data_IF_408948161886
#
_entry.id   IF_408948161886
#
_cell.length_a   1.000
_cell.length_b   1.000
_cell.length_c   1.000
_cell.angle_alpha   90.00
_cell.angle_beta   90.00
_cell.angle_gamma   90.00
#
_symmetry.space_group_name_H-M   'P 1'
#
loop_
_entity.id
_entity.type
_entity.pdbx_description
1 polymer ?
#
# COMPACT_ATOMS: atom_id res chain seq x y z
N UNK A 1 61.15 8.23 20.57
CA UNK A 1 60.85 7.53 21.40
C UNK A 1 59.57 8.12 21.97
N UNK A 2 57.98 8.31 21.66
CA UNK A 2 57.38 6.81 21.41
C UNK A 2 56.64 7.39 20.43
N UNK A 3 55.76 6.86 19.46
CA UNK A 3 54.13 7.50 18.88
C UNK A 3 52.93 6.82 19.73
N UNK A 4 52.40 7.60 19.83
CA UNK A 4 51.12 7.47 20.80
C UNK A 4 49.85 7.22 19.38
N UNK A 5 50.02 6.00 19.94
CA UNK A 5 48.18 5.50 18.92
C UNK A 5 47.16 5.81 19.51
N UNK A 6 46.46 6.09 18.32
CA UNK A 6 44.48 6.60 17.96
C UNK A 6 44.49 5.34 18.28
N UNK A 7 43.54 4.73 19.11
CA UNK A 7 42.55 3.78 19.08
C UNK A 7 41.43 4.11 18.16
N UNK A 8 41.08 3.67 17.02
CA UNK A 8 39.86 4.10 16.52
C UNK A 8 38.92 3.27 16.88
N UNK A 9 37.64 3.58 17.76
CA UNK A 9 36.48 3.27 18.06
C UNK A 9 35.52 2.62 16.95
N UNK A 10 35.38 0.85 17.41
CA UNK A 10 34.90 0.37 16.31
C UNK A 10 33.21 0.79 16.22
N UNK A 11 32.66 0.63 14.91
CA UNK A 11 31.42 1.51 14.74
C UNK A 11 30.59 -0.20 14.44
N UNK A 12 30.50 -1.00 15.60
CA UNK A 12 28.87 -1.73 15.07
C UNK A 12 27.81 -1.16 15.07
N UNK A 13 27.35 -0.95 13.84
CA UNK A 13 25.83 -1.05 13.55
C UNK A 13 24.90 -1.59 14.53
N UNK A 14 24.28 -1.62 15.15
CA UNK A 14 22.86 -2.54 15.41
C UNK A 14 21.99 -2.67 14.63
N UNK A 15 22.57 -4.31 14.09
CA UNK A 15 20.93 -4.50 12.78
C UNK A 15 20.28 -5.15 13.68
N UNK A 16 19.13 -4.41 13.74
CA UNK A 16 17.94 -5.04 14.59
C UNK A 16 17.05 -4.52 12.81
N UNK A 17 17.25 -5.34 12.15
CA UNK A 17 16.16 -6.17 11.13
C UNK A 17 15.04 -5.81 11.63
N UNK A 18 13.87 -5.23 11.24
CA UNK A 18 12.54 -5.04 11.63
C UNK A 18 11.78 -5.97 11.19
N UNK A 19 11.56 -6.93 12.14
CA UNK A 19 10.62 -8.26 12.22
C UNK A 19 9.07 -7.43 11.85
N UNK A 20 8.92 -7.18 10.62
CA UNK A 20 7.23 -6.79 10.34
C UNK A 20 6.52 -8.32 10.35
N UNK A 21 5.84 -8.52 11.22
CA UNK A 21 4.87 -9.18 11.21
C UNK A 21 3.87 -9.75 9.61
N UNK A 22 4.19 -10.86 8.70
CA UNK A 22 4.07 -11.30 7.76
C UNK A 22 2.62 -10.92 7.05
N UNK A 23 1.64 -10.71 8.31
CA UNK A 23 0.13 -10.60 7.97
C UNK A 23 -0.32 -9.05 8.99
N UNK A 24 0.16 -8.32 8.58
CA UNK A 24 -0.98 -7.24 9.38
C UNK A 24 -1.96 -7.27 8.66
N UNK A 25 -2.90 -6.26 9.43
CA UNK A 25 -4.64 -6.03 9.23
C UNK A 25 -5.03 -4.64 9.72
N UNK A 26 -5.48 -4.44 8.74
CA UNK A 26 -6.69 -3.33 9.31
C UNK A 26 -8.14 -3.18 9.81
N UNK A 27 -8.10 -2.45 10.48
CA UNK A 27 -9.62 -2.38 11.23
C UNK A 27 -10.49 -1.33 10.87
N UNK A 28 -11.68 -1.23 10.42
CA UNK A 28 -12.44 -0.32 10.86
C UNK A 28 -13.66 -0.25 11.57
N UNK A 29 -13.90 0.29 12.73
CA UNK A 29 -15.31 -0.08 13.79
C UNK A 29 -16.46 1.29 13.38
N UNK A 30 -17.44 0.53 13.16
CA UNK A 30 -18.45 1.78 12.91
C UNK A 30 -19.24 1.90 14.36
N UNK A 31 -19.75 3.30 14.81
CA UNK A 31 -20.43 3.43 16.14
C UNK A 31 -21.56 2.56 16.16
N UNK A 32 -22.40 1.47 15.51
CA UNK A 32 -23.26 0.70 15.41
C UNK A 32 -22.00 -0.65 16.20
N UNK A 33 -21.21 -0.76 15.94
CA UNK A 33 -20.49 -2.10 16.51
C UNK A 33 -20.01 -3.00 15.26
N UNK A 34 -20.41 -2.64 14.59
CA UNK A 34 -19.85 -3.55 13.02
C UNK A 34 -17.91 -3.17 12.58
N UNK A 35 -17.62 -4.43 12.44
CA UNK A 35 -16.13 -4.20 12.31
C UNK A 35 -15.68 -4.68 10.85
N UNK A 36 -15.00 -3.81 9.93
CA UNK A 36 -14.59 -4.48 8.87
C UNK A 36 -12.87 -4.83 9.26
N UNK A 37 -12.14 -5.76 8.35
CA UNK A 37 -11.00 -5.92 8.50
C UNK A 37 -10.43 -6.34 7.03
N UNK A 38 -8.88 -5.99 6.99
CA UNK A 38 -8.37 -5.86 5.31
C UNK A 38 -7.15 -6.53 5.75
N UNK A 39 -6.71 -6.55 4.95
CA UNK A 39 -4.91 -7.41 4.45
C UNK A 39 -4.45 -5.47 4.87
N UNK A 40 -3.42 -5.10 5.41
CA UNK A 40 -2.21 -4.16 5.35
C UNK A 40 -1.07 -4.48 4.88
N UNK A 41 -0.60 -4.25 3.83
CA UNK A 41 0.40 -4.53 2.89
C UNK A 41 2.03 -3.78 3.95
N UNK A 42 2.67 -4.73 4.46
CA UNK A 42 4.04 -4.53 5.11
C UNK A 42 4.82 -3.14 4.97
N UNK A 43 4.50 -2.83 2.94
CA UNK A 43 5.49 -1.52 2.41
C UNK A 43 4.10 -0.66 2.64
N UNK A 44 3.08 -0.53 3.02
CA UNK A 44 1.78 0.44 3.39
C UNK A 44 2.67 1.31 4.62
N UNK A 45 3.05 2.67 3.89
CA UNK A 45 3.37 3.43 5.55
C UNK A 45 2.55 3.65 6.64
N UNK A 46 1.03 3.95 6.37
CA UNK A 46 -0.07 3.90 7.33
C UNK A 46 -0.24 3.03 7.21
N UNK A 47 -1.33 3.17 8.71
CA UNK A 47 -2.29 1.94 8.79
C UNK A 47 -3.80 2.48 8.65
N UNK A 48 -4.98 2.35 7.73
CA UNK A 48 -5.86 2.87 7.65
C UNK A 48 -7.40 2.70 9.12
N UNK A 49 -6.58 1.96 9.95
CA UNK A 49 -7.67 1.70 11.14
C UNK A 49 -8.18 2.36 11.51
N UNK A 50 -9.47 2.48 11.54
CA UNK A 50 -10.60 4.08 12.97
C UNK A 50 -11.72 3.38 13.59
N UNK A 51 -11.79 3.69 14.68
CA UNK A 51 -13.22 3.65 15.38
C UNK A 51 -14.33 4.45 15.45
N UNK A 52 -15.75 4.25 15.55
CA UNK A 52 -16.34 4.92 15.55
C UNK A 52 -16.75 5.86 14.45
N UNK A 53 -16.58 5.22 13.24
CA UNK A 53 -16.90 5.83 12.24
C UNK A 53 -18.51 5.42 12.03
N UNK A 54 -19.00 6.88 11.63
CA UNK A 54 -20.64 6.37 11.26
C UNK A 54 -20.76 5.83 9.87
N UNK A 55 -22.03 4.27 10.72
CA UNK A 55 -22.63 3.56 9.42
C UNK A 55 -22.50 4.14 8.15
N UNK A 56 -23.19 5.26 7.70
CA UNK A 56 -23.51 6.15 6.65
C UNK A 56 -22.31 6.71 5.75
N UNK A 57 -21.10 6.91 6.47
CA UNK A 57 -19.95 7.33 6.34
C UNK A 57 -18.42 6.24 5.60
N UNK A 58 -19.24 4.85 6.48
CA UNK A 58 -18.27 3.55 5.92
C UNK A 58 -18.17 3.74 4.33
N UNK A 59 -18.90 3.76 3.59
CA UNK A 59 -18.92 4.15 1.97
C UNK A 59 -17.90 4.49 1.69
N UNK A 60 -17.90 5.71 1.89
CA UNK A 60 -16.69 6.77 1.89
C UNK A 60 -15.23 6.61 2.50
N UNK A 61 -15.40 6.15 3.60
CA UNK A 61 -13.91 6.23 4.29
C UNK A 61 -13.34 4.84 3.41
N UNK A 62 -14.04 3.36 2.97
CA UNK A 62 -13.73 2.40 2.00
C UNK A 62 -13.45 3.18 0.56
N UNK A 63 -13.61 3.55 -0.08
CA UNK A 63 -13.07 4.60 -1.07
C UNK A 63 -11.89 5.21 -0.75
N UNK A 64 -11.97 5.96 0.26
CA UNK A 64 -10.76 6.58 0.17
C UNK A 64 -9.88 6.13 0.62
N UNK A 65 -9.90 4.62 1.29
CA UNK A 65 -8.56 3.63 2.03
C UNK A 65 -7.45 3.46 1.21
N UNK A 66 -6.80 3.87 1.09
CA UNK A 66 -5.45 4.06 0.43
C UNK A 66 -4.24 3.56 0.98
N UNK A 67 -3.53 2.43 0.44
CA UNK A 67 -1.87 1.74 0.98
C UNK A 67 -1.00 2.96 0.03
N UNK A 68 -0.39 3.47 0.91
CA UNK A 68 1.05 4.14 0.09
C UNK A 68 2.54 3.80 0.68
N UNK A 69 3.03 4.14 -0.10
CA UNK A 69 4.60 4.24 0.47
C UNK A 69 5.67 5.43 -0.48
N UNK A 70 5.90 6.14 0.04
CA UNK A 70 6.76 7.11 -0.09
C UNK A 70 8.06 6.66 -0.97
N UNK A 71 8.57 7.46 -1.98
CA UNK A 71 9.67 7.74 -2.77
C UNK A 71 10.17 9.12 -2.77
N UNK A 72 11.53 9.36 -1.99
CA UNK A 72 11.89 10.46 -2.38
C UNK A 72 12.21 10.82 -4.13
N UNK A 73 12.59 12.38 -4.13
CA UNK A 73 12.70 12.93 -5.25
C UNK A 73 14.51 13.12 -5.78
N UNK A 74 14.11 14.09 -6.49
CA UNK A 74 16.15 14.76 -6.76
C UNK A 74 15.82 16.26 -6.61
N UNK A 75 16.71 16.61 -5.48
CA UNK A 75 16.57 18.27 -5.03
C UNK A 75 17.23 18.82 -5.94
N UNK A 76 16.76 19.91 -6.71
CA UNK A 76 17.18 20.73 -7.72
C UNK A 76 16.90 22.14 -7.92
N UNK A 77 17.75 23.06 -8.38
CA UNK A 77 17.42 24.56 -8.27
C UNK A 77 16.38 25.25 -9.01
N UNK A 78 15.32 25.46 -8.60
CA UNK A 78 13.63 26.34 -9.28
C UNK A 78 13.56 27.41 -9.25
N UNK A 79 13.30 27.99 -10.11
CA UNK A 79 12.05 29.13 -9.93
C UNK A 79 10.79 28.42 -9.80
N UNK A 80 10.02 28.78 -9.19
CA UNK A 80 8.61 28.72 -8.49
C UNK A 80 8.28 29.59 -9.71
N UNK A 81 6.67 29.54 -10.07
CA UNK A 81 6.24 30.67 -10.87
C UNK A 81 6.05 31.98 -10.30
N UNK A 82 6.35 32.60 -10.92
CA UNK A 82 6.14 34.42 -10.70
C UNK A 82 4.72 34.18 -10.79
N UNK A 83 3.80 34.26 -9.42
CA UNK A 83 2.77 34.78 -8.91
C UNK A 83 2.27 35.69 -9.82
N UNK A 84 0.57 35.91 -10.40
CA UNK A 84 0.16 37.08 -11.34
C UNK A 84 0.29 38.03 -10.56
N UNK A 85 0.33 38.27 -9.33
CA UNK A 85 0.15 39.35 -8.61
C UNK A 85 1.46 40.11 -7.86
N UNK A 86 2.34 39.84 -8.82
CA UNK A 86 3.26 40.97 -9.31
C UNK A 86 4.03 41.51 -7.98
N UNK A 87 4.01 40.77 -6.60
CA UNK A 87 4.31 41.24 -5.83
C UNK A 87 5.12 40.10 -5.12
N UNK A 88 5.46 38.48 -5.46
CA UNK A 88 6.10 37.77 -5.18
C UNK A 88 7.78 37.91 -6.03
N UNK A 89 8.80 38.17 -5.42
CA UNK A 89 10.08 38.30 -6.27
C UNK A 89 9.95 36.85 -6.28
N UNK A 90 10.40 36.21 -7.56
CA UNK A 90 10.71 35.21 -8.02
C UNK A 90 11.81 34.87 -7.87
N UNK A 91 11.90 34.44 -6.41
CA UNK A 91 12.90 33.98 -5.70
C UNK A 91 13.52 32.51 -6.29
N UNK A 92 14.86 32.45 -6.65
CA UNK A 92 15.59 31.15 -6.67
C UNK A 92 15.43 30.60 -5.78
N UNK A 93 14.96 29.05 -5.75
CA UNK A 93 14.28 28.20 -4.47
C UNK A 93 14.94 26.51 -4.98
N UNK A 94 15.18 25.93 -3.85
CA UNK A 94 15.36 24.31 -3.80
C UNK A 94 14.08 23.49 -3.97
N UNK A 95 13.84 23.08 -4.47
CA UNK A 95 13.02 21.94 -4.39
C UNK A 95 13.02 20.06 -4.85
N UNK A 96 12.27 19.59 -4.46
CA UNK A 96 12.22 18.28 -4.36
C UNK A 96 11.75 17.72 -6.17
N UNK A 97 12.12 17.08 -6.73
CA UNK A 97 11.54 16.92 -8.15
C UNK A 97 11.30 15.41 -7.90
N UNK A 98 10.50 14.83 -9.06
CA UNK A 98 10.42 13.43 -9.19
C UNK A 98 10.67 12.55 -8.21
N UNK A 99 9.90 13.19 -7.12
CA UNK A 99 9.59 12.35 -6.08
C UNK A 99 8.07 11.68 -6.36
N UNK A 100 7.53 10.83 -5.84
CA UNK A 100 6.82 9.74 -5.69
C UNK A 100 6.07 8.65 -4.63
N UNK A 101 5.34 7.63 -5.23
CA UNK A 101 4.97 6.70 -4.41
C UNK A 101 4.42 5.55 -4.56
N UNK A 102 4.49 4.53 -4.43
CA UNK A 102 3.77 3.35 -4.58
C UNK A 102 2.17 3.90 -4.22
N UNK A 103 1.17 3.32 -4.75
CA UNK A 103 -0.10 3.87 -4.51
C UNK A 103 -1.24 2.41 -4.55
N UNK A 104 -2.09 2.24 -3.43
CA UNK A 104 -3.12 1.05 -3.97
C UNK A 104 -4.54 1.93 -3.60
N UNK A 105 -5.60 1.75 -4.02
CA UNK A 105 -7.05 2.24 -3.62
C UNK A 105 -8.02 1.03 -3.64
N UNK A 106 -7.60 0.12 -2.68
CA UNK A 106 -8.48 -1.31 -2.79
C UNK A 106 -9.78 -1.00 -3.01
N UNK A 107 -10.32 -0.39 -3.27
CA UNK A 107 -12.23 -0.68 -3.32
C UNK A 107 -12.61 1.14 -4.81
N UNK A 108 -11.48 1.57 -5.56
CA UNK A 108 -11.53 2.53 -6.06
C UNK A 108 -12.82 2.24 -6.97
N UNK A 109 -13.47 3.05 -7.77
CA UNK A 109 -14.11 2.22 -8.74
C UNK A 109 -13.50 1.81 -9.76
N UNK A 110 -12.28 2.60 -10.27
CA UNK A 110 -11.38 1.95 -11.29
C UNK A 110 -10.67 0.78 -10.84
N UNK A 111 -10.79 -0.18 -11.66
CA UNK A 111 -10.13 -1.29 -11.21
C UNK A 111 -8.50 -1.74 -11.28
N UNK A 112 -8.11 -0.86 -12.04
CA UNK A 112 -6.37 -0.47 -12.09
C UNK A 112 -6.04 0.02 -11.23
N UNK A 113 -6.93 1.00 -10.09
CA UNK A 113 -6.22 1.57 -9.12
C UNK A 113 -6.08 0.68 -7.93
N UNK A 114 -7.30 -0.82 -7.90
CA UNK A 114 -6.80 -1.84 -6.72
C UNK A 114 -5.85 -2.49 -6.77
N UNK A 115 -5.15 -2.33 -7.65
CA UNK A 115 -3.57 -2.90 -7.51
C UNK A 115 -2.73 -2.19 -7.54
N UNK A 116 -1.30 -2.35 -6.66
CA UNK A 116 -0.11 -1.29 -6.46
C UNK A 116 0.30 -0.55 -7.87
N UNK A 117 0.23 0.81 -7.76
CA UNK A 117 0.51 1.31 -8.91
C UNK A 117 1.88 2.44 -8.53
N UNK A 118 2.54 2.93 -9.28
CA UNK A 118 3.52 4.10 -9.09
C UNK A 118 3.32 5.27 -9.46
N UNK A 119 2.80 6.52 -8.68
CA UNK A 119 3.32 7.97 -9.23
C UNK A 119 4.04 9.02 -9.29
N UNK A 120 4.66 9.21 -10.33
CA UNK A 120 5.71 10.31 -10.43
C UNK A 120 5.11 11.60 -10.31
N UNK A 121 5.67 12.32 -9.44
CA UNK A 121 4.84 13.80 -9.43
C UNK A 121 5.89 14.56 -9.88
N UNK A 122 5.81 14.63 -11.12
CA UNK A 122 6.08 16.02 -11.75
C UNK A 122 5.64 17.47 -11.73
N UNK A 123 7.07 17.99 -11.17
CA UNK A 123 6.23 19.57 -10.75
C UNK A 123 5.87 20.31 -12.02
N UNK A 124 4.41 21.01 -11.45
CA UNK A 124 4.09 21.99 -12.42
C UNK A 124 4.32 23.33 -12.35
N UNK A 125 4.55 23.80 -13.30
CA UNK A 125 4.55 25.35 -13.87
C UNK A 125 6.20 25.93 -12.95
N UNK A 126 6.92 25.20 -12.66
CA UNK A 126 8.47 25.53 -12.70
C UNK A 126 9.28 25.89 -13.93
N UNK A 127 10.37 27.14 -13.63
CA UNK A 127 11.26 26.90 -15.08
C UNK A 127 12.06 26.75 -13.90
N UNK A 128 13.22 26.10 -14.70
CA UNK A 128 15.08 26.25 -14.82
C UNK A 128 15.28 27.41 -15.95
N UNK A 129 15.59 28.60 -15.60
CA UNK A 129 16.23 29.43 -16.72
C UNK A 129 17.59 29.69 -16.03
N UNK A 130 18.19 30.46 -17.38
CA UNK A 130 19.62 31.01 -16.74
C UNK A 130 20.59 29.69 -16.57
N UNK A 131 20.46 28.57 -17.14
CA UNK A 131 21.56 27.59 -16.62
C UNK A 131 22.73 27.97 -17.26
N UNK A 132 24.12 27.70 -16.55
CA UNK A 132 25.37 27.52 -17.06
C UNK A 132 25.61 26.22 -17.88
N UNK A 133 26.93 25.84 -18.40
CA UNK A 133 26.82 24.51 -18.98
C UNK A 133 27.44 23.71 -17.28
N UNK A 134 27.70 24.13 -16.25
CA UNK A 134 27.73 23.02 -15.12
C UNK A 134 26.18 23.33 -14.46
N UNK A 135 25.60 23.89 -14.21
CA UNK A 135 24.14 23.28 -13.89
C UNK A 135 23.34 22.83 -15.24
N UNK A 136 23.73 22.84 -16.33
CA UNK A 136 23.46 21.62 -17.22
C UNK A 136 23.82 20.34 -16.87
N UNK A 137 25.03 20.06 -16.34
CA UNK A 137 25.28 18.87 -16.42
C UNK A 137 25.06 18.24 -14.53
N UNK A 138 25.17 19.25 -13.99
CA UNK A 138 24.19 19.02 -13.13
C UNK A 138 22.52 18.57 -12.90
N UNK A 139 21.99 19.02 -13.91
CA UNK A 139 20.78 18.66 -13.79
C UNK A 139 21.06 17.48 -14.92
N UNK A 140 21.69 17.22 -15.89
CA UNK A 140 21.83 15.66 -16.06
C UNK A 140 22.18 14.14 -15.64
N UNK A 141 22.93 14.78 -14.51
CA UNK A 141 23.67 14.09 -13.14
C UNK A 141 22.15 13.56 -12.62
N UNK A 142 21.47 14.54 -11.86
CA UNK A 142 20.32 14.36 -11.33
C UNK A 142 19.51 13.52 -11.97
N UNK A 143 18.99 13.77 -13.29
CA UNK A 143 18.16 13.15 -13.80
C UNK A 143 18.53 11.65 -14.12
N UNK A 144 19.86 11.26 -14.51
CA UNK A 144 20.55 9.84 -14.26
C UNK A 144 20.12 9.14 -12.91
N UNK A 145 20.47 10.51 -11.93
CA UNK A 145 20.37 9.57 -10.54
C UNK A 145 18.80 9.15 -10.40
N UNK A 146 17.68 10.05 -11.10
CA UNK A 146 16.73 9.52 -10.87
C UNK A 146 16.03 8.36 -11.71
N UNK A 147 16.46 8.25 -13.19
CA UNK A 147 16.64 6.86 -13.85
C UNK A 147 17.08 5.78 -12.94
N UNK A 148 18.06 5.98 -12.47
CA UNK A 148 18.54 4.68 -11.85
C UNK A 148 18.28 4.61 -10.45
N UNK A 149 17.14 5.49 -9.54
CA UNK A 149 16.50 5.38 -8.38
C UNK A 149 15.03 4.30 -9.13
N UNK A 150 14.68 4.83 -10.37
CA UNK A 150 13.35 4.55 -10.94
C UNK A 150 13.77 3.01 -11.12
N UNK A 151 15.37 2.44 -11.65
CA UNK A 151 14.93 1.02 -11.93
C UNK A 151 15.38 0.11 -11.24
N UNK A 152 16.37 0.79 -10.43
CA UNK A 152 16.84 -0.07 -9.18
C UNK A 152 16.29 -0.45 -7.82
N UNK A 153 15.15 0.36 -7.51
CA UNK A 153 14.83 1.17 -6.02
C UNK A 153 13.02 0.59 -6.33
N UNK A 154 12.68 1.76 -7.11
CA UNK A 154 11.33 1.65 -7.29
C UNK A 154 10.57 0.86 -8.02
N UNK A 155 11.17 0.42 -9.48
CA UNK A 155 10.48 -0.95 -10.08
C UNK A 155 10.38 -2.04 -9.17
N UNK A 156 11.71 -2.24 -8.54
CA UNK A 156 12.00 -3.64 -8.10
C UNK A 156 10.55 -4.04 -6.94
N UNK A 157 10.46 -2.57 -5.76
CA UNK A 157 9.60 -2.47 -5.13
C UNK A 157 7.98 -2.29 -5.50
N UNK A 158 7.71 -1.72 -6.64
CA UNK A 158 6.53 -2.10 -7.15
C UNK A 158 6.15 -3.47 -7.67
N UNK A 159 7.14 -4.25 -8.46
CA UNK A 159 7.19 -5.70 -8.30
C UNK A 159 6.57 -6.44 -7.58
N UNK A 160 7.58 -6.27 -6.16
CA UNK A 160 7.08 -6.92 -4.92
C UNK A 160 5.86 -6.26 -3.84
N UNK A 161 5.39 -5.22 -4.52
CA UNK A 161 4.17 -4.72 -3.60
C UNK A 161 3.27 -5.48 -4.81
N UNK A 162 3.08 -5.70 -6.20
CA UNK A 162 2.38 -6.41 -6.49
C UNK A 162 2.12 -7.83 -6.67
N UNK A 163 3.55 -8.60 -6.34
CA UNK A 163 3.40 -10.00 -6.00
C UNK A 163 2.72 -10.46 -4.43
N UNK A 164 2.87 -9.51 -3.47
CA UNK A 164 2.22 -9.70 -2.51
C UNK A 164 0.86 -8.87 -2.62
N UNK A 165 0.67 -8.03 -3.03
CA UNK A 165 -1.17 -7.63 -3.25
C UNK A 165 -2.05 -8.95 -3.59
N UNK A 166 -1.06 -9.62 -5.11
CA UNK A 166 -1.71 -11.00 -6.10
C UNK A 166 -1.94 -12.35 -4.52
N UNK A 167 -0.71 -12.21 -4.03
CA UNK A 167 -0.84 -13.57 -3.00
C UNK A 167 -2.05 -13.84 -1.79
N UNK A 168 -2.33 -12.17 -1.56
CA UNK A 168 -3.50 -12.45 -0.50
C UNK A 168 -4.85 -12.40 -0.86
N UNK A 169 -4.65 -11.30 -1.83
CA UNK A 169 -5.99 -10.63 -2.80
C UNK A 169 -6.20 -12.42 -3.37
N UNK A 170 -6.07 -13.13 -4.13
CA UNK A 170 -6.16 -14.45 -4.49
C UNK A 170 -6.92 -15.89 -3.95
N UNK A 171 -6.27 -16.00 -2.51
CA UNK A 171 -6.81 -16.16 -1.28
C UNK A 171 -8.22 -16.55 -1.25
N UNK A 172 -8.28 -14.81 -1.19
CA UNK A 172 -9.87 -14.53 -0.56
C UNK A 172 -11.04 -14.68 -1.63
N UNK A 173 -10.26 -14.77 -3.09
CA UNK A 173 -11.55 -15.12 -3.89
C UNK A 173 -11.36 -17.02 -3.67
N UNK A 174 -10.70 -17.70 -3.63
CA UNK A 174 -10.76 -19.30 -3.58
C UNK A 174 -11.27 -19.69 -2.32
N UNK A 175 -10.83 -18.74 -0.95
CA UNK A 175 -12.01 -18.90 -0.01
C UNK A 175 -13.36 -18.86 0.17
N UNK A 176 -13.69 -17.72 -1.24
CA UNK A 176 -15.49 -17.46 -1.38
C UNK A 176 -15.91 -18.52 -1.95
N UNK A 177 -15.40 -19.28 -3.12
CA UNK A 177 -15.42 -20.66 -3.50
C UNK A 177 -16.01 -21.63 -2.87
N UNK A 178 -15.60 -21.77 -1.76
CA UNK A 178 -15.64 -23.01 -0.85
C UNK A 178 -17.10 -23.27 -0.20
N UNK A 179 -18.06 -24.09 -0.56
CA UNK A 179 -19.44 -23.70 0.07
C UNK A 179 -19.35 -23.87 1.35
N UNK A 180 -20.10 -23.34 2.60
CA UNK A 180 -20.01 -23.37 3.66
C UNK A 180 -20.06 -25.46 4.30
N UNK A 181 -18.73 -25.82 4.79
CA UNK A 181 -18.73 -26.85 5.16
C UNK A 181 -20.11 -27.26 5.72
N UNK A 182 -21.23 -28.26 5.01
CA UNK A 182 -22.57 -28.43 5.12
C UNK A 182 -22.79 -29.09 6.56
N UNK A 183 -23.58 -28.44 7.80
CA UNK A 183 -22.97 -28.57 8.98
C UNK A 183 -24.40 -29.78 8.98
N UNK A 184 -23.83 -30.92 8.88
CA UNK A 184 -25.10 -31.95 9.66
C UNK A 184 -26.11 -32.73 8.31
N UNK A 185 -25.82 -33.77 7.71
CA UNK A 185 -26.76 -35.36 7.73
C UNK A 185 -26.38 -35.85 9.10
N UNK A 186 -27.21 -35.31 10.32
CA UNK A 186 -27.36 -36.20 11.20
C UNK A 186 -28.29 -37.36 10.56
N UNK A 187 -27.62 -38.38 10.49
CA UNK A 187 -28.31 -39.76 9.71
C UNK A 187 -29.94 -40.29 10.84
N UNK A 188 -30.54 -39.93 10.09
CA UNK A 188 -32.22 -40.20 10.24
C UNK A 188 -32.32 -41.57 10.41
N UNK A 189 -32.65 -41.91 11.30
CA UNK A 189 -32.55 -43.74 11.78
C UNK A 189 -33.30 -44.33 10.60
N UNK A 190 -33.13 -45.72 10.51
CA UNK A 190 -33.54 -46.63 9.42
C UNK A 190 -34.88 -46.57 10.11
N UNK A 191 -36.11 -46.24 9.04
CA UNK A 191 -37.34 -46.81 8.59
C UNK A 191 -37.76 -48.22 8.72
N UNK A 192 -37.52 -49.23 9.97
CA UNK A 192 -37.95 -50.82 10.10
C UNK A 192 -39.05 -50.87 8.78
N UNK A 193 -39.15 -51.96 7.99
CA UNK A 193 -40.61 -52.06 7.01
C UNK A 193 -41.07 -53.04 7.56
N UNK A 194 -41.07 -53.65 8.82
CA UNK A 194 -42.10 -54.78 9.19
C UNK A 194 -42.94 -54.40 9.76
N UNK A 195 -44.17 -53.62 9.77
CA UNK A 195 -44.94 -53.07 10.31
C UNK A 195 -46.40 -52.89 9.41
N UNK A 196 -46.43 -53.97 8.28
CA UNK A 196 -48.14 -53.96 7.12
C UNK A 196 -48.47 -55.12 7.51
N UNK A 197 -48.78 -56.14 8.56
CA UNK A 197 -49.35 -57.26 9.30
C UNK A 197 -50.52 -57.02 10.28
N UNK A 198 -51.56 -56.13 9.81
CA UNK A 198 -52.67 -56.66 10.90
C UNK A 198 -54.03 -55.42 10.10
N UNK A 199 -54.48 -56.10 8.90
CA UNK A 199 -55.94 -55.70 9.28
C UNK A 199 -56.65 -57.28 7.97
N UNK A 200 -56.64 -58.17 8.41
CA UNK A 200 -57.63 -58.83 7.71
C UNK A 200 -58.57 -59.40 8.82
N UNK A 201 -60.14 -59.52 8.57
CA UNK A 201 -61.05 -59.64 9.80
C UNK A 201 -62.08 -60.40 8.87
N UNK A 202 -62.74 -61.29 9.03
CA UNK A 202 -63.79 -62.30 8.60
C UNK A 202 -65.54 -61.92 8.26
N UNK A 203 -65.30 -62.19 6.97
CA UNK A 203 -67.07 -62.50 6.26
C UNK A 203 -68.70 -61.95 7.32
#
# INVERSE_FOLDING_TARGET
>A
MKPVYATSPSHQPPADEPTTPDNRTWSITTTGGLTLTGYLPPWADEDPSDTNVPLEKLSTTLIDLTHWQPFDGQTMHVHPPAHADGNSKAGEGVDTLFNGNITCYSYSEDLRERTPYVNVHVVDDFWMNKLTPDDLTHLATQLRAQADRLDNEIRPALIAARTDWETHHSQQATDRMQPPANPSTKNLTEINPDDQSRLAGPR
#
